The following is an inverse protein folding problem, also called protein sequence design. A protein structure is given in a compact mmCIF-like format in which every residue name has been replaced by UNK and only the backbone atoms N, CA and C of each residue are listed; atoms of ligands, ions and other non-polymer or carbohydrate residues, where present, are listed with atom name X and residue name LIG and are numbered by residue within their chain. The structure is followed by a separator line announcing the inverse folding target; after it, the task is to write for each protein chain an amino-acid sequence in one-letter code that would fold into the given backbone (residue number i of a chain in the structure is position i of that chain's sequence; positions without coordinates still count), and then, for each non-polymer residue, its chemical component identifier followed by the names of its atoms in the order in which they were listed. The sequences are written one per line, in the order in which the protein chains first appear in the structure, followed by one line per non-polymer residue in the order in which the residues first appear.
data_IF_664069173741
#
_entry.id   IF_664069173741
#
_cell.length_a   1.000
_cell.length_b   1.000
_cell.length_c   1.000
_cell.angle_alpha   90.00
_cell.angle_beta   90.00
_cell.angle_gamma   90.00
#
_symmetry.space_group_name_H-M   'P 1'
#
loop_
_entity.id
_entity.type
_entity.pdbx_description
1 polymer ?
#
# COMPACT_ATOMS: atom_id res chain seq x y z
N UNK A 1 -7.97 23.66 55.67
CA UNK A 1 -7.53 23.82 54.35
C UNK A 1 -6.37 22.65 53.44
N UNK A 2 -6.08 21.85 54.19
CA UNK A 2 -4.55 21.13 54.09
C UNK A 2 -4.66 19.65 53.28
N UNK A 3 -5.77 18.98 53.18
CA UNK A 3 -6.25 17.45 53.43
C UNK A 3 -6.39 17.56 51.56
N UNK A 4 -7.36 18.29 51.23
CA UNK A 4 -8.38 17.97 49.53
C UNK A 4 -7.12 18.70 48.86
N UNK A 5 -5.85 19.64 49.17
CA UNK A 5 -5.24 20.39 48.08
C UNK A 5 -3.72 18.99 47.50
N UNK A 6 -3.19 18.18 48.43
CA UNK A 6 -2.53 17.02 48.28
C UNK A 6 -3.22 15.95 47.81
N UNK A 7 -4.92 15.93 47.93
CA UNK A 7 -5.32 14.50 47.02
C UNK A 7 -5.75 15.41 45.25
N UNK A 8 -5.30 16.47 45.58
CA UNK A 8 -5.79 16.72 43.99
C UNK A 8 -4.77 16.46 42.87
N UNK A 9 -3.64 17.16 43.58
CA UNK A 9 -1.91 17.17 43.26
C UNK A 9 -1.88 15.62 43.03
N UNK A 10 -1.90 14.59 43.75
CA UNK A 10 -1.37 13.17 43.18
C UNK A 10 -2.74 13.00 41.90
N UNK A 11 -4.02 13.34 41.65
CA UNK A 11 -4.52 12.96 40.76
C UNK A 11 -4.12 13.55 39.21
N UNK A 12 -3.51 14.77 39.54
CA UNK A 12 -2.85 15.61 38.09
C UNK A 12 -1.56 14.48 37.94
N UNK A 13 -1.12 13.94 38.70
CA UNK A 13 0.68 13.00 37.98
C UNK A 13 -0.19 12.07 37.63
N UNK A 14 -1.47 11.39 38.08
CA UNK A 14 -1.99 10.28 37.27
C UNK A 14 -2.60 10.33 35.65
N UNK A 15 -2.67 11.41 35.75
CA UNK A 15 -2.90 12.17 33.93
C UNK A 15 -1.91 12.27 33.12
N UNK A 16 -0.87 12.78 33.76
CA UNK A 16 0.62 12.82 33.42
C UNK A 16 1.28 11.30 32.92
N UNK A 17 1.20 10.36 33.24
CA UNK A 17 1.56 9.47 33.46
C UNK A 17 0.72 8.21 31.94
N UNK A 18 0.07 8.77 31.52
CA UNK A 18 -0.85 7.77 31.13
C UNK A 18 -0.33 7.65 29.71
N UNK A 19 0.65 8.35 28.78
CA UNK A 19 0.74 8.28 27.49
C UNK A 19 1.57 7.81 26.71
N UNK A 20 1.51 6.18 27.48
CA UNK A 20 1.97 5.42 26.51
C UNK A 20 1.13 5.07 25.48
N UNK A 21 1.66 6.26 24.11
CA UNK A 21 1.56 5.82 23.10
C UNK A 21 2.58 4.39 22.56
N UNK A 22 1.94 2.93 22.53
CA UNK A 22 2.47 1.78 22.14
C UNK A 22 2.91 1.93 20.79
N UNK A 23 4.38 2.61 20.36
CA UNK A 23 4.39 2.55 19.51
C UNK A 23 4.40 1.27 18.53
N UNK A 24 3.58 0.52 17.99
CA UNK A 24 3.41 -0.34 17.12
C UNK A 24 4.58 0.26 15.86
N UNK A 25 5.35 -0.48 15.83
CA UNK A 25 6.55 -0.39 14.82
C UNK A 25 6.45 -0.17 13.29
N UNK A 26 5.03 -0.10 13.09
CA UNK A 26 4.21 -0.22 11.59
C UNK A 26 2.86 0.84 11.48
N UNK A 27 2.36 1.03 10.28
CA UNK A 27 1.44 1.73 9.63
C UNK A 27 0.10 0.86 10.30
N UNK A 28 -0.62 1.64 11.29
CA UNK A 28 -2.07 0.99 10.98
C UNK A 28 -2.98 0.91 9.98
N UNK A 29 -3.91 -0.44 10.20
CA UNK A 29 -4.31 -0.96 8.53
C UNK A 29 -5.06 0.32 8.13
N UNK A 30 -5.49 1.11 8.50
CA UNK A 30 -6.37 2.12 7.76
C UNK A 30 -5.15 2.62 6.75
N UNK A 31 -4.17 3.10 7.13
CA UNK A 31 -2.72 4.36 6.69
C UNK A 31 -2.41 3.02 5.48
N UNK A 32 -2.27 1.82 6.26
CA UNK A 32 -1.55 1.08 4.92
C UNK A 32 -2.25 0.57 3.43
N UNK A 33 -3.66 0.53 3.75
CA UNK A 33 -5.04 0.64 3.00
C UNK A 33 -4.71 1.87 2.21
N UNK A 34 -4.65 2.61 2.39
CA UNK A 34 -4.54 4.56 2.22
C UNK A 34 -3.50 4.30 1.57
N UNK A 35 -1.93 3.85 1.66
CA UNK A 35 -1.10 3.92 0.82
C UNK A 35 -0.80 3.10 -0.19
N UNK A 36 -1.65 2.17 -0.23
CA UNK A 36 -1.59 1.07 -1.55
C UNK A 36 -2.34 1.46 -2.26
N UNK A 37 -3.57 2.36 -1.89
CA UNK A 37 -4.50 2.77 -2.40
C UNK A 37 -4.13 4.24 -3.57
N UNK A 38 -3.66 4.76 -2.92
CA UNK A 38 -2.79 6.04 -3.84
C UNK A 38 -1.87 5.60 -4.22
N UNK A 39 -0.96 4.69 -4.06
CA UNK A 39 -0.07 3.86 -4.99
C UNK A 39 -0.42 3.53 -6.37
N UNK A 40 -1.86 2.50 -6.43
CA UNK A 40 -2.86 2.25 -7.41
C UNK A 40 -3.31 3.43 -8.27
N UNK A 41 -3.71 4.19 -7.69
CA UNK A 41 -3.97 5.67 -8.20
C UNK A 41 -2.96 6.41 -8.71
N UNK A 42 -1.71 6.11 -8.09
CA UNK A 42 -0.90 6.96 -8.84
C UNK A 42 -0.16 6.36 -10.16
N UNK A 43 -0.17 4.36 -9.81
CA UNK A 43 -0.06 3.47 -11.48
C UNK A 43 -0.83 4.26 -12.97
N UNK A 44 -2.26 4.26 -12.57
CA UNK A 44 -3.39 4.18 -12.77
C UNK A 44 -3.47 5.48 -13.76
N UNK A 45 -2.86 6.72 -13.14
CA UNK A 45 -2.71 8.59 -13.76
C UNK A 45 -1.89 8.61 -14.38
N UNK A 46 -0.91 7.24 -14.99
CA UNK A 46 -0.15 7.50 -16.10
C UNK A 46 -0.45 7.47 -17.60
N UNK A 47 -1.62 6.82 -17.45
CA UNK A 47 -2.29 6.81 -18.39
C UNK A 47 -3.08 7.70 -19.08
N UNK A 48 -2.94 8.95 -18.22
CA UNK A 48 -4.17 9.87 -18.37
C UNK A 48 -3.38 10.73 -19.38
N UNK A 49 -2.16 11.19 -18.96
CA UNK A 49 -1.77 12.24 -19.74
C UNK A 49 -0.27 11.63 -20.26
N UNK A 50 0.24 12.11 -21.47
CA UNK A 50 2.11 12.34 -21.98
C UNK A 50 2.55 12.36 -20.72
N UNK A 51 3.74 12.56 -20.51
CA UNK A 51 4.89 12.75 -19.77
C UNK A 51 6.31 12.31 -19.75
N UNK A 52 7.21 13.41 -19.36
CA UNK A 52 8.37 12.78 -19.42
C UNK A 52 8.53 11.18 -18.46
N UNK A 53 9.65 10.73 -18.75
CA UNK A 53 10.33 9.36 -18.11
C UNK A 53 10.49 10.28 -16.66
N UNK A 54 11.12 11.55 -16.74
CA UNK A 54 11.68 11.46 -15.29
C UNK A 54 10.89 11.74 -14.31
N UNK A 55 8.87 12.44 -14.75
CA UNK A 55 7.77 13.31 -14.01
C UNK A 55 7.25 11.67 -14.06
N UNK A 56 7.19 10.83 -14.24
CA UNK A 56 7.04 9.60 -14.27
C UNK A 56 7.49 8.60 -13.22
N UNK A 57 9.20 8.74 -13.12
CA UNK A 57 10.01 8.02 -12.24
C UNK A 57 9.48 8.86 -10.86
N UNK A 58 9.49 10.18 -10.65
CA UNK A 58 9.24 11.14 -9.67
C UNK A 58 7.72 10.74 -9.34
N UNK A 59 6.92 10.74 -9.60
CA UNK A 59 5.37 10.17 -9.66
C UNK A 59 5.93 8.83 -8.72
N UNK A 60 6.15 7.85 -9.46
CA UNK A 60 6.13 6.71 -8.55
C UNK A 60 6.97 6.23 -7.37
N UNK A 61 8.06 7.37 -7.24
CA UNK A 61 9.13 7.66 -6.49
C UNK A 61 8.43 7.29 -5.03
N UNK A 62 7.57 8.30 -4.98
CA UNK A 62 6.71 8.56 -3.69
C UNK A 62 6.16 7.21 -2.69
N UNK A 63 6.25 6.50 -3.61
CA UNK A 63 5.09 5.68 -3.12
C UNK A 63 5.72 3.78 -3.31
N UNK A 64 6.31 4.03 -4.20
CA UNK A 64 6.92 2.50 -4.70
C UNK A 64 8.85 2.86 -4.80
N UNK A 65 9.13 1.51 -4.14
CA UNK A 65 10.90 0.91 -4.11
C UNK A 65 11.15 0.99 -5.74
N UNK A 66 12.49 1.52 -5.58
CA UNK A 66 13.35 1.77 -7.01
C UNK A 66 13.22 0.19 -7.80
N UNK A 67 13.47 -0.68 -7.37
CA UNK A 67 13.57 -1.88 -8.25
C UNK A 67 12.37 -2.20 -8.57
N UNK A 68 11.02 -1.76 -7.71
CA UNK A 68 9.54 -1.90 -8.13
C UNK A 68 8.98 -1.00 -9.35
N UNK A 69 9.80 0.25 -9.41
CA UNK A 69 9.72 1.47 -10.53
C UNK A 69 10.33 0.86 -11.48
N UNK A 70 11.52 -0.03 -11.86
CA UNK A 70 12.29 -0.01 -12.73
C UNK A 70 11.52 -1.07 -13.85
N UNK A 71 10.90 -2.74 -13.29
CA UNK A 71 9.86 -3.57 -13.68
C UNK A 71 8.61 -2.58 -14.12
N UNK A 72 8.14 -2.01 -13.45
CA UNK A 72 6.82 -1.40 -13.61
C UNK A 72 6.92 -0.59 -15.15
N UNK A 73 7.86 0.13 -14.85
CA UNK A 73 8.23 1.20 -16.11
C UNK A 73 8.85 0.41 -17.34
N UNK A 74 8.95 -0.64 -17.40
CA UNK A 74 9.77 -1.62 -18.07
C UNK A 74 8.42 -2.70 -18.67
N UNK A 75 7.75 -2.72 -17.98
CA UNK A 75 6.97 -3.51 -18.75
C UNK A 75 5.51 -3.31 -19.20
N UNK A 76 4.91 -1.68 -18.50
CA UNK A 76 4.24 -0.70 -18.70
C UNK A 76 3.94 0.61 -19.44
N UNK A 77 5.47 1.00 -19.26
CA UNK A 77 5.41 2.32 -19.86
C UNK A 77 6.15 2.65 -21.13
N UNK A 78 5.17 2.95 -22.20
CA UNK A 78 5.58 3.05 -23.47
C UNK A 78 6.12 4.34 -24.00
N UNK A 79 6.85 4.48 -25.13
CA UNK A 79 7.41 5.78 -25.78
C UNK A 79 6.48 6.24 -26.58
N UNK A 80 5.68 7.37 -26.66
CA UNK A 80 4.80 8.04 -27.78
C UNK A 80 5.68 9.42 -28.42
N UNK A 81 5.31 10.31 -29.10
CA UNK A 81 5.81 11.17 -30.19
C UNK A 81 5.84 12.08 -28.98
N UNK A 82 5.06 12.59 -27.85
CA UNK A 82 5.50 13.91 -27.52
C UNK A 82 5.92 13.29 -25.66
N UNK A 83 6.42 11.85 -25.66
CA UNK A 83 7.01 11.33 -24.37
C UNK A 83 6.57 10.25 -24.19
N UNK A 84 5.90 9.71 -22.80
CA UNK A 84 5.97 8.71 -22.11
C UNK A 84 4.59 8.31 -21.76
N UNK A 85 4.12 7.27 -21.40
CA UNK A 85 2.58 7.25 -21.22
C UNK A 85 2.56 5.66 -21.03
N UNK A 86 0.98 5.16 -20.23
CA UNK A 86 1.01 3.76 -20.10
C UNK A 86 -0.52 3.30 -20.84
N UNK A 87 -0.80 2.19 -21.48
CA UNK A 87 -1.85 2.32 -22.18
C UNK A 87 -2.50 0.70 -21.28
N UNK A 88 -4.35 1.05 -21.13
CA UNK A 88 -4.51 -0.19 -20.47
C UNK A 88 -4.52 -1.35 -21.20
N UNK A 89 -4.53 -2.41 -20.54
CA UNK A 89 -4.14 -3.53 -20.90
C UNK A 89 -4.82 -4.86 -20.30
N UNK A 90 -5.51 -5.66 -20.77
CA UNK A 90 -6.03 -7.08 -20.41
C UNK A 90 -4.71 -7.66 -19.33
N UNK A 91 -3.31 -7.51 -20.02
CA UNK A 91 -2.45 -8.12 -18.97
C UNK A 91 -1.02 -6.65 -18.82
N UNK A 92 -1.18 -6.74 -17.33
CA UNK A 92 -0.59 -5.51 -16.93
C UNK A 92 0.05 -5.70 -16.11
N UNK A 93 1.03 -6.53 -15.84
CA UNK A 93 2.31 -6.76 -14.62
C UNK A 93 2.71 -5.68 -14.07
N UNK A 94 2.59 -6.15 -12.52
CA UNK A 94 3.06 -5.16 -11.62
C UNK A 94 1.90 -3.64 -11.08
N UNK A 95 1.00 -3.77 -11.60
CA UNK A 95 -0.34 -3.06 -11.22
C UNK A 95 -0.66 -3.32 -10.24
N UNK A 96 -0.81 -3.04 -9.33
CA UNK A 96 -1.28 -2.89 -8.22
C UNK A 96 -3.05 -3.17 -8.09
N UNK A 97 -3.69 -4.28 -7.75
CA UNK A 97 -4.87 -5.11 -7.88
C UNK A 97 -6.31 -3.75 -7.64
N UNK A 98 -7.36 -4.41 -8.10
CA UNK A 98 -8.25 -3.58 -7.80
C UNK A 98 -9.11 -4.10 -6.58
N UNK A 99 -8.64 -4.04 -5.06
CA UNK A 99 -8.93 -4.36 -4.15
C UNK A 99 -10.30 -3.51 -3.99
N UNK A 100 -11.03 -4.35 -2.74
CA UNK A 100 -11.99 -3.26 -2.19
C UNK A 100 -12.11 -1.85 -1.33
N UNK A 101 -10.76 -2.11 -0.44
CA UNK A 101 -10.43 -1.72 0.48
C UNK A 101 -11.35 -1.87 1.92
N UNK A 102 -12.15 -2.84 1.61
CA UNK A 102 -13.41 -2.62 2.94
C UNK A 102 -12.85 -3.88 3.56
N UNK A 103 -13.61 -4.17 4.56
CA UNK A 103 -13.42 -5.63 5.12
C UNK A 103 -12.85 -7.14 4.59
N UNK A 104 -12.83 -7.11 3.44
CA UNK A 104 -12.52 -8.18 2.47
C UNK A 104 -11.21 -7.94 1.95
N UNK A 105 -10.50 -6.56 2.38
CA UNK A 105 -8.93 -6.42 2.17
C UNK A 105 -8.11 -6.69 3.49
N UNK A 106 -7.27 -7.52 3.54
CA UNK A 106 -6.82 -7.72 4.95
C UNK A 106 -4.93 -6.84 5.13
N UNK A 107 -4.99 -7.14 5.94
CA UNK A 107 -3.06 -6.18 6.17
C UNK A 107 -2.59 -7.37 7.32
N UNK A 108 -1.56 -7.97 6.98
CA UNK A 108 -0.74 -8.80 7.57
C UNK A 108 0.48 -8.06 7.47
N UNK A 109 0.69 -8.02 8.69
CA UNK A 109 2.13 -7.34 9.50
C UNK A 109 3.08 -8.84 9.26
N UNK A 110 4.25 -8.54 8.65
CA UNK A 110 5.41 -9.47 9.10
C UNK A 110 6.44 -9.35 10.60
N UNK A 111 6.94 -10.31 10.41
CA UNK A 111 7.73 -11.24 12.12
C UNK A 111 8.34 -9.88 12.65
N UNK A 112 9.54 -9.38 11.58
CA UNK A 112 10.40 -8.61 11.82
C UNK A 112 9.79 -6.62 11.91
N UNK A 113 8.82 -6.08 11.75
CA UNK A 113 8.22 -5.10 11.38
C UNK A 113 8.86 -4.34 10.42
N UNK A 114 9.33 -4.89 9.30
CA UNK A 114 9.84 -4.55 8.07
C UNK A 114 8.91 -4.57 6.83
N UNK A 115 8.23 -5.43 6.84
CA UNK A 115 7.40 -6.39 6.55
C UNK A 115 6.03 -6.08 6.84
N UNK A 116 4.88 -5.42 5.38
CA UNK A 116 2.91 -6.10 5.32
C UNK A 116 3.06 -6.62 4.17
N UNK A 117 1.53 -6.96 4.09
CA UNK A 117 0.85 -7.21 3.23
C UNK A 117 -0.50 -6.68 3.22
N UNK A 118 -0.99 -6.51 2.55
CA UNK A 118 -1.78 -6.21 1.82
C UNK A 118 -2.80 -7.36 0.06
N UNK A 119 -3.68 -7.70 1.05
CA UNK A 119 -4.30 -9.14 0.34
C UNK A 119 -5.73 -8.95 0.32
N UNK A 120 -6.73 -9.58 -0.73
CA UNK A 120 -7.81 -9.83 -1.09
C UNK A 120 -7.93 -10.83 -1.75
N UNK A 121 -9.01 -11.64 -1.30
CA UNK A 121 -9.31 -13.13 -2.21
C UNK A 121 -10.21 -12.63 -3.06
N UNK A 122 -10.16 -13.03 -4.29
CA UNK A 122 -10.74 -12.46 -5.26
C UNK A 122 -11.63 -13.67 -5.28
N UNK A 123 -13.09 -13.72 -5.67
CA UNK A 123 -14.36 -14.69 -6.03
C UNK A 123 -13.95 -14.65 -7.84
N UNK A 124 -13.55 -16.04 -8.23
CA UNK A 124 -13.30 -16.52 -9.81
C UNK A 124 -14.44 -16.08 -10.47
N UNK A 125 -14.80 -15.50 -11.31
CA UNK A 125 -16.01 -15.17 -12.55
C UNK A 125 -15.92 -16.43 -13.25
N UNK A 126 -17.28 -17.00 -13.34
CA UNK A 126 -17.99 -17.82 -14.06
C UNK A 126 -18.24 -17.27 -15.01
N UNK A 127 -18.95 -15.84 -15.10
CA UNK A 127 -19.53 -15.47 -16.21
C UNK A 127 -18.29 -14.13 -16.73
N UNK A 128 -18.19 -13.68 -18.07
CA UNK A 128 -17.75 -12.99 -19.28
C UNK A 128 -16.38 -13.83 -20.16
N UNK A 129 -15.90 -13.01 -20.94
CA UNK A 129 -14.85 -13.73 -22.08
C UNK A 129 -13.76 -14.41 -21.49
N UNK A 130 -12.95 -13.85 -19.81
CA UNK A 130 -12.41 -14.04 -19.54
C UNK A 130 -12.79 -14.83 -17.73
N UNK A 131 -12.46 -16.42 -17.83
CA UNK A 131 -12.55 -16.99 -16.90
C UNK A 131 -11.79 -16.99 -15.85
N UNK A 132 -12.05 -16.56 -14.67
CA UNK A 132 -10.92 -16.25 -13.54
C UNK A 132 -11.13 -17.42 -12.45
N UNK A 133 -9.97 -18.15 -11.94
CA UNK A 133 -10.13 -18.86 -10.81
C UNK A 133 -10.55 -18.11 -9.47
N UNK A 134 -10.69 -18.64 -8.51
CA UNK A 134 -10.68 -18.30 -6.84
C UNK A 134 -8.96 -17.81 -7.09
N UNK A 135 -8.52 -16.50 -6.87
CA UNK A 135 -7.16 -16.42 -6.18
C UNK A 135 -7.17 -15.80 -5.72
N UNK A 136 -5.55 -15.16 -4.68
CA UNK A 136 -5.64 -14.19 -3.57
C UNK A 136 -4.05 -13.01 -4.67
N UNK A 137 -4.60 -11.63 -4.25
CA UNK A 137 -3.73 -10.92 -4.76
C UNK A 137 -2.92 -10.25 -3.71
N UNK A 138 -2.03 -9.98 -3.72
CA UNK A 138 -1.30 -9.17 -2.64
C UNK A 138 0.05 -8.27 -2.93
N UNK A 139 -0.21 -7.31 -2.54
CA UNK A 139 1.07 -6.28 -2.64
C UNK A 139 1.50 -6.05 -1.26
N UNK A 140 3.21 -6.23 -1.28
CA UNK A 140 3.74 -6.49 -0.17
C UNK A 140 4.59 -4.67 -0.57
N UNK A 141 4.40 -4.80 1.50
CA UNK A 141 4.66 -3.19 1.56
C UNK A 141 5.97 -3.43 2.16
N UNK A 142 7.48 -2.60 2.12
CA UNK A 142 8.70 -2.90 2.70
C UNK A 142 9.05 -1.29 2.78
N UNK A 143 9.26 -1.39 4.78
CA UNK A 143 9.89 -0.23 4.97
C UNK A 143 11.57 0.32 4.51
N UNK A 144 11.81 1.24 4.18
CA UNK A 144 13.39 1.48 3.68
C UNK A 144 13.06 3.44 4.00
N UNK A 145 14.26 3.56 4.69
CA UNK A 145 14.78 4.81 5.09
C UNK A 145 13.21 5.11 5.85
N UNK A 146 12.96 4.12 6.65
CA UNK A 146 11.91 4.71 7.49
C UNK A 146 10.54 5.43 7.07
N UNK A 147 10.78 5.14 5.89
CA UNK A 147 9.24 5.39 4.52
C UNK A 147 8.90 3.81 4.38
N UNK A 148 7.61 3.58 4.27
CA UNK A 148 7.05 2.14 3.37
C UNK A 148 6.70 2.98 2.38
N UNK A 149 6.94 1.82 1.98
CA UNK A 149 6.83 1.44 0.41
C UNK A 149 6.32 0.40 -0.20
N UNK A 150 5.72 -0.06 -1.65
CA UNK A 150 5.25 -0.99 -2.28
C UNK A 150 6.20 -1.53 -2.78
N UNK A 151 6.90 -2.81 -2.82
CA UNK A 151 8.22 -3.41 -2.93
C UNK A 151 7.62 -4.23 -3.80
N UNK A 152 6.59 -5.14 -4.23
CA UNK A 152 5.76 -6.05 -4.97
C UNK A 152 4.40 -6.77 -5.28
N UNK A 153 4.22 -7.01 -5.62
CA UNK A 153 2.63 -7.66 -6.66
C UNK A 153 2.57 -8.77 -6.54
N UNK A 154 1.63 -9.72 -6.18
CA UNK A 154 1.94 -11.32 -6.41
C UNK A 154 0.18 -11.83 -6.51
N UNK A 155 -0.01 -12.44 -7.44
CA UNK A 155 -1.17 -13.28 -7.66
C UNK A 155 -0.58 -14.54 -7.80
N UNK A 156 -1.37 -14.48 -6.03
CA UNK A 156 -0.98 -16.18 -5.79
C UNK A 156 -2.46 -16.67 -5.78
N UNK A 157 -3.02 -18.67 -5.02
CA UNK A 157 -3.79 -19.11 -4.87
C UNK A 157 -3.84 -19.19 -3.32
N UNK A 158 -3.26 -18.97 -2.62
CA UNK A 158 -2.86 -19.07 -1.02
C UNK A 158 -2.93 -17.82 -0.51
N UNK A 159 -3.49 -17.39 0.26
CA UNK A 159 -3.20 -15.90 2.12
C UNK A 159 -1.79 -16.58 2.87
N UNK A 160 -1.24 -15.51 2.58
CA UNK A 160 -0.24 -14.68 3.77
C UNK A 160 -1.11 -15.06 4.74
N UNK A 161 -0.22 -15.75 6.21
CA UNK A 161 -1.28 -15.92 7.27
C UNK A 161 -0.45 -15.01 8.43
#
# INVERSE_FOLDING_TARGET
MSKYVVACLASILLFLGGGFTASAEGLHREEALNLVKEAAMSQGSISEEVRTKEAIDTKLEKHFTDDFIRKFVKANVVKVDDGYTAFGSDFAPYYIPFFSYDEHTEVVYGDNGDLMYVQEEFRGTEDGPVLSGKHVECVTLKKENGVWKVKDVRYENEKLK
#
